data_IF_678876906655
#
_entry.id   IF_678876906655
#
_cell.length_a   1.000
_cell.length_b   1.000
_cell.length_c   1.000
_cell.angle_alpha   90.00
_cell.angle_beta   90.00
_cell.angle_gamma   90.00
#
_symmetry.space_group_name_H-M   'P 1'
#
loop_
_entity.id
_entity.type
_entity.pdbx_description
1 polymer ?
#
# COMPACT_ATOMS: atom_id res chain seq x y z
N UNK A 1 25.81 31.70 18.67
CA UNK A 1 25.59 31.43 17.64
C UNK A 1 25.02 30.30 17.61
N UNK A 2 23.68 29.83 17.50
CA UNK A 2 22.91 28.69 17.73
C UNK A 2 23.65 27.80 16.22
N UNK A 3 24.31 26.93 16.76
CA UNK A 3 24.95 26.25 15.85
C UNK A 3 24.04 25.28 15.16
N UNK A 4 23.81 25.66 13.51
CA UNK A 4 22.78 25.12 12.64
C UNK A 4 22.98 23.24 12.76
N UNK A 5 21.71 22.82 12.79
CA UNK A 5 21.95 21.37 12.90
C UNK A 5 22.47 20.82 11.63
N UNK A 6 22.28 21.34 10.75
CA UNK A 6 23.22 20.74 9.31
C UNK A 6 24.39 20.85 9.60
N UNK A 7 25.16 21.99 10.28
CA UNK A 7 26.76 21.82 9.91
C UNK A 7 26.88 20.84 10.82
N UNK A 8 26.68 20.19 12.00
CA UNK A 8 27.18 19.55 13.20
C UNK A 8 27.27 18.38 11.98
N UNK A 9 25.90 17.84 11.30
CA UNK A 9 25.88 17.02 10.58
C UNK A 9 26.53 16.50 9.55
N UNK A 10 27.03 17.64 8.73
CA UNK A 10 28.03 17.90 7.99
C UNK A 10 29.71 17.37 8.54
N UNK A 11 30.01 18.24 9.07
CA UNK A 11 30.87 17.91 10.20
C UNK A 11 31.26 16.90 10.49
N UNK A 12 30.22 16.15 11.15
CA UNK A 12 30.57 14.71 11.73
C UNK A 12 30.42 13.71 10.50
N UNK A 13 30.03 14.04 9.44
CA UNK A 13 29.97 13.38 8.03
C UNK A 13 31.42 13.18 7.55
N UNK A 14 31.87 14.30 7.26
CA UNK A 14 33.43 14.50 7.12
C UNK A 14 34.82 13.78 7.87
N UNK A 15 34.37 13.73 9.11
CA UNK A 15 35.28 13.42 10.05
C UNK A 15 35.47 11.97 10.00
N UNK A 16 34.11 11.23 8.87
CA UNK A 16 33.87 9.49 9.39
C UNK A 16 34.50 9.02 7.76
N UNK A 17 35.58 7.30 7.97
CA UNK A 17 36.05 7.05 7.15
C UNK A 17 34.88 7.03 5.99
N UNK A 18 35.33 6.25 4.22
CA UNK A 18 34.69 6.17 3.49
C UNK A 18 33.43 4.97 3.85
N UNK A 19 34.07 4.05 4.21
CA UNK A 19 32.93 2.58 4.74
C UNK A 19 31.46 3.08 5.43
N UNK A 20 32.01 3.88 6.42
CA UNK A 20 30.84 4.52 7.22
C UNK A 20 30.16 5.81 7.02
N UNK A 21 30.36 6.28 5.98
CA UNK A 21 29.99 7.22 4.92
C UNK A 21 28.78 6.26 4.11
N UNK A 22 29.01 5.33 3.50
CA UNK A 22 28.61 4.09 2.47
C UNK A 22 26.95 4.06 3.44
N UNK A 23 27.20 3.96 5.13
CA UNK A 23 26.45 3.41 5.74
C UNK A 23 25.20 4.24 6.16
N UNK A 24 25.56 5.61 6.33
CA UNK A 24 24.88 6.82 6.40
C UNK A 24 24.29 6.92 5.32
N UNK A 25 24.69 6.69 4.08
CA UNK A 25 23.74 7.50 3.07
C UNK A 25 22.94 6.09 2.10
N UNK A 26 22.94 4.84 2.52
CA UNK A 26 22.41 3.85 2.59
C UNK A 26 21.09 3.78 3.98
N UNK A 27 21.62 4.73 4.68
CA UNK A 27 20.20 5.09 6.21
C UNK A 27 19.58 5.91 5.35
N UNK A 28 20.02 7.15 4.78
CA UNK A 28 19.45 8.34 4.40
C UNK A 28 18.39 7.69 2.93
N UNK A 29 18.55 6.90 2.26
CA UNK A 29 18.18 6.52 1.15
C UNK A 29 16.97 5.61 1.61
N UNK A 30 17.09 4.82 2.84
CA UNK A 30 15.96 3.91 3.15
C UNK A 30 14.71 4.76 4.00
N UNK A 31 15.24 6.16 4.63
CA UNK A 31 14.81 7.06 5.26
C UNK A 31 13.40 7.69 4.43
N UNK A 32 14.23 7.78 2.76
CA UNK A 32 13.34 8.62 1.81
C UNK A 32 12.68 7.14 1.41
N UNK A 33 12.87 6.35 0.95
CA UNK A 33 11.92 5.16 0.50
C UNK A 33 10.75 5.03 1.93
N UNK A 34 11.29 5.25 2.66
CA UNK A 34 9.93 5.07 4.34
C UNK A 34 9.20 6.38 3.90
N UNK A 35 8.77 7.57 3.66
CA UNK A 35 8.71 8.18 3.68
C UNK A 35 7.39 8.57 2.35
N UNK A 36 8.25 8.14 1.31
CA UNK A 36 7.83 7.99 -0.14
C UNK A 36 6.03 7.26 0.05
N UNK A 37 5.25 7.71 -0.29
CA UNK A 37 3.56 7.51 -0.06
C UNK A 37 3.51 6.03 -0.35
N UNK A 38 3.41 5.63 0.41
CA UNK A 38 3.14 3.59 -0.06
C UNK A 38 2.79 3.39 -0.75
N UNK A 39 2.90 3.32 -2.69
CA UNK A 39 1.78 3.17 -3.40
C UNK A 39 0.93 2.10 -3.42
N UNK A 40 -0.53 2.61 -3.34
CA UNK A 40 -1.34 2.05 -2.61
C UNK A 40 -1.37 0.99 -3.82
N UNK A 41 -1.86 -0.22 -3.00
CA UNK A 41 -1.99 -1.38 -3.67
C UNK A 41 -3.16 -1.95 -4.17
N UNK A 42 -3.55 -2.73 -4.88
CA UNK A 42 -4.75 -3.22 -5.68
C UNK A 42 -5.52 -3.34 -4.74
N UNK A 43 -4.99 -4.43 -3.59
CA UNK A 43 -5.74 -4.32 -2.17
C UNK A 43 -6.16 -3.39 -1.48
N UNK A 44 -5.11 -2.10 -1.15
CA UNK A 44 -5.90 -1.30 -0.73
C UNK A 44 -6.98 -0.34 -1.35
N UNK A 45 -6.62 -0.33 -2.77
CA UNK A 45 -7.84 0.39 -3.82
C UNK A 45 -9.57 -0.89 -3.81
N UNK A 46 -9.11 -2.39 -3.40
CA UNK A 46 -10.42 -2.34 -3.69
C UNK A 46 -11.14 -2.63 -1.99
N UNK A 47 -10.04 -2.57 -0.87
CA UNK A 47 -10.89 -1.87 0.42
C UNK A 47 -11.59 -0.44 0.30
N UNK A 48 -10.91 0.42 -0.07
CA UNK A 48 -11.62 1.76 0.12
C UNK A 48 -13.23 1.38 -1.31
N UNK A 49 -12.82 0.55 -1.94
CA UNK A 49 -14.28 0.34 -2.49
C UNK A 49 -15.41 -0.23 -2.32
N UNK A 50 -14.87 -1.64 -1.44
CA UNK A 50 -15.72 -2.16 -0.84
C UNK A 50 -16.29 -1.46 0.56
N UNK A 51 -16.10 -0.86 1.20
CA UNK A 51 -16.18 -0.39 2.17
C UNK A 51 -17.26 0.82 1.83
N UNK A 52 -17.68 1.42 0.65
CA UNK A 52 -18.29 2.20 -0.03
C UNK A 52 -20.10 1.57 -0.37
N UNK A 53 -19.91 0.15 -0.60
CA UNK A 53 -21.17 -0.96 -0.79
C UNK A 53 -21.40 -1.22 1.01
N UNK A 54 -23.18 -1.07 1.16
CA UNK A 54 -23.46 -1.51 2.44
C UNK A 54 -23.73 -3.12 2.58
N UNK A 55 -23.38 -3.61 3.58
CA UNK A 55 -23.43 -5.30 4.21
C UNK A 55 -25.18 -5.72 3.18
N UNK A 56 -26.24 -5.05 3.47
CA UNK A 56 -27.71 -5.47 3.07
C UNK A 56 -27.19 -5.89 1.60
N UNK A 57 -26.41 -5.34 0.62
CA UNK A 57 -25.80 -5.44 -0.90
C UNK A 57 -24.78 -6.74 -1.24
N UNK A 58 -24.40 -7.04 -0.17
CA UNK A 58 -23.55 -7.75 -0.15
C UNK A 58 -23.74 -9.12 0.13
N UNK A 59 -24.97 -9.10 0.92
CA UNK A 59 -25.66 -10.11 1.39
C UNK A 59 -26.94 -10.62 -0.02
N UNK A 60 -27.03 -10.04 -0.94
CA UNK A 60 -27.74 -10.20 -2.12
C UNK A 60 -27.07 -10.61 -3.37
N UNK A 61 -26.11 -10.71 -2.96
CA UNK A 61 -24.45 -10.85 -4.40
C UNK A 61 -24.90 -12.58 -3.95
N UNK A 62 -24.42 -12.99 -5.45
CA UNK A 62 -24.71 -14.81 -5.22
C UNK A 62 -23.24 -15.31 -4.57
N UNK A 63 -23.25 -16.41 -3.81
CA UNK A 63 -22.08 -16.73 -3.13
C UNK A 63 -21.37 -17.64 -3.95
N UNK A 64 -21.89 -18.14 -5.37
CA UNK A 64 -21.57 -19.07 -6.35
C UNK A 64 -20.46 -18.26 -7.21
N UNK A 65 -19.87 -17.07 -6.86
CA UNK A 65 -18.83 -16.69 -8.05
C UNK A 65 -19.33 -16.25 -9.16
N UNK A 66 -20.92 -15.91 -9.25
CA UNK A 66 -21.11 -16.15 -10.69
C UNK A 66 -21.22 -16.78 -11.74
N UNK A 67 -20.88 -18.29 -11.26
CA UNK A 67 -21.66 -19.40 -11.85
C UNK A 67 -22.38 -19.69 -12.51
N UNK A 68 -24.21 -19.00 -12.09
CA UNK A 68 -25.15 -19.14 -12.37
C UNK A 68 -25.88 -17.73 -13.04
N UNK A 69 -24.68 -16.92 -14.06
CA UNK A 69 -24.86 -15.60 -14.55
C UNK A 69 -26.31 -15.35 -15.34
N UNK A 70 -26.54 -16.73 -16.08
CA UNK A 70 -27.78 -17.02 -17.23
C UNK A 70 -28.98 -17.30 -16.47
N UNK A 71 -28.69 -17.77 -15.14
CA UNK A 71 -30.02 -17.80 -13.99
C UNK A 71 -29.90 -15.99 -13.51
N UNK A 72 -29.26 -15.32 -13.13
CA UNK A 72 -29.37 -14.29 -12.32
C UNK A 72 -29.68 -13.08 -13.31
N UNK A 73 -29.35 -13.33 -14.74
CA UNK A 73 -29.86 -12.21 -15.85
C UNK A 73 -30.95 -12.49 -16.56
N UNK A 74 -31.31 -14.05 -17.38
CA UNK A 74 -31.91 -14.12 -18.02
C UNK A 74 -32.97 -15.64 -17.48
N UNK A 75 -33.21 -15.40 -15.82
CA UNK A 75 -34.27 -17.00 -15.39
C UNK A 75 -33.96 -18.24 -15.71
N UNK A 76 -32.67 -18.18 -16.42
CA UNK A 76 -32.13 -20.01 -16.69
C UNK A 76 -32.51 -20.35 -15.52
N UNK A 77 -32.35 -21.86 -15.33
CA UNK A 77 -32.73 -22.77 -14.50
C UNK A 77 -30.85 -23.09 -13.52
N UNK A 78 -31.24 -22.90 -12.15
CA UNK A 78 -30.15 -22.39 -12.00
C UNK A 78 -28.81 -24.04 -12.05
N UNK A 79 -27.55 -24.08 -12.59
CA UNK A 79 -26.50 -25.10 -12.76
C UNK A 79 -26.47 -25.76 -10.83
N UNK A 80 -26.89 -27.07 -10.71
CA UNK A 80 -26.48 -27.59 -9.40
C UNK A 80 -25.04 -28.22 -9.30
N UNK A 81 -24.24 -27.80 -8.23
CA UNK A 81 -22.69 -28.39 -8.43
C UNK A 81 -23.04 -30.33 -7.77
#
# INVERSE_FOLDING_TARGET
MPTDLSQIVAEKMQALPLGKQQIVLEFVVSIEETEKPKKQSLLDKLEVISKRVPDEIWEKLPVDGAENIDHYLYGAPKKKK
#
